data_IF_105243600209
#
_entry.id   IF_105243600209
#
_cell.length_a   1.000
_cell.length_b   1.000
_cell.length_c   1.000
_cell.angle_alpha   90.00
_cell.angle_beta   90.00
_cell.angle_gamma   90.00
#
_symmetry.space_group_name_H-M   'P 1'
#
loop_
_entity.id
_entity.type
_entity.pdbx_description
1 polymer ?
#
# COMPACT_ATOMS: atom_id res chain seq x y z
N UNK A 1 -15.31 2.72 6.21
CA UNK A 1 -14.10 1.37 5.59
C UNK A 1 -13.05 1.21 6.83
N UNK A 2 -12.48 0.00 6.90
CA UNK A 2 -12.07 -0.24 7.74
C UNK A 2 -10.86 -1.39 7.25
N UNK A 3 -9.50 -0.64 7.55
CA UNK A 3 -8.52 -1.19 6.77
C UNK A 3 -7.56 -2.19 7.49
N UNK A 4 -8.00 -3.02 7.46
CA UNK A 4 -7.51 -4.40 8.06
C UNK A 4 -5.90 -4.78 7.64
N UNK A 5 -4.73 -4.55 8.76
CA UNK A 5 -3.11 -4.99 7.88
C UNK A 5 -3.11 -6.29 8.23
N UNK A 6 -2.56 -7.21 8.23
CA UNK A 6 -1.73 -8.52 8.72
C UNK A 6 -0.42 -7.98 9.40
N UNK A 7 -0.33 -8.08 10.50
CA UNK A 7 1.06 -7.37 11.24
C UNK A 7 2.27 -7.95 10.32
N UNK A 8 2.31 -8.84 9.65
CA UNK A 8 3.48 -9.18 8.76
C UNK A 8 3.66 -7.85 7.85
N UNK A 9 2.59 -7.45 6.99
CA UNK A 9 2.19 -6.75 6.50
C UNK A 9 3.17 -5.23 6.80
N UNK A 10 2.62 -5.11 7.90
CA UNK A 10 2.99 -3.48 8.67
C UNK A 10 4.84 -4.14 9.14
N UNK A 11 5.34 -4.89 9.59
CA UNK A 11 6.32 -5.23 10.07
C UNK A 11 7.09 -5.22 8.49
N UNK A 12 6.66 -5.29 7.56
CA UNK A 12 7.56 -5.70 6.11
C UNK A 12 7.75 -3.96 5.56
N UNK A 13 6.79 -3.28 5.82
CA UNK A 13 6.44 -1.87 5.43
C UNK A 13 7.58 -1.04 6.54
N UNK A 14 7.36 -1.46 7.86
CA UNK A 14 8.32 -0.61 8.58
C UNK A 14 9.66 -1.29 8.50
N UNK A 15 10.15 -2.15 7.58
CA UNK A 15 11.34 -2.68 7.67
C UNK A 15 11.82 -2.32 6.48
N UNK A 16 11.68 -2.21 5.42
CA UNK A 16 11.72 -1.83 4.04
C UNK A 16 11.73 -0.08 4.50
N UNK A 17 10.77 1.01 4.96
CA UNK A 17 11.16 2.14 5.25
C UNK A 17 12.52 2.33 6.03
N UNK A 18 13.10 1.28 7.15
CA UNK A 18 13.98 1.25 7.53
C UNK A 18 15.57 1.53 7.23
N UNK A 19 15.14 0.32 5.90
CA UNK A 19 16.24 0.20 4.98
C UNK A 19 16.76 1.22 3.73
N UNK A 20 15.45 1.86 3.41
CA UNK A 20 15.46 2.80 2.49
C UNK A 20 16.02 4.04 3.12
N UNK A 21 15.15 4.36 4.59
CA UNK A 21 15.63 5.60 5.23
C UNK A 21 17.29 6.19 5.18
N UNK A 22 17.32 7.78 4.49
CA UNK A 22 16.08 8.56 4.86
C UNK A 22 15.48 9.00 2.78
N UNK A 23 15.84 7.85 2.25
CA UNK A 23 14.65 7.89 1.30
C UNK A 23 13.50 7.64 1.17
N UNK A 24 12.58 7.78 0.14
CA UNK A 24 11.45 7.40 0.23
C UNK A 24 11.23 6.08 -0.45
N UNK A 25 10.59 4.81 -0.22
CA UNK A 25 10.06 4.11 -0.65
C UNK A 25 8.66 3.60 -0.57
N UNK A 26 8.45 2.68 -1.26
CA UNK A 26 6.83 2.51 -1.13
C UNK A 26 6.57 0.81 -2.12
N UNK A 27 5.73 0.67 -2.54
CA UNK A 27 4.93 -0.76 -3.62
C UNK A 27 3.57 -0.99 -2.85
N UNK A 28 2.85 -2.36 -3.27
CA UNK A 28 1.65 -2.58 -3.43
C UNK A 28 0.87 -3.12 -2.08
N UNK A 29 -0.21 -2.93 -1.70
CA UNK A 29 -1.19 -3.78 -0.75
C UNK A 29 -1.53 -4.70 -1.36
N UNK A 30 -1.47 -5.89 -1.02
CA UNK A 30 -2.53 -6.91 -1.77
C UNK A 30 -2.90 -7.54 -0.36
N UNK A 31 -4.51 -8.08 -1.16
CA UNK A 31 -5.30 -9.00 -0.26
C UNK A 31 -6.92 -8.87 -0.72
N UNK A 32 -7.85 -8.77 -0.03
CA UNK A 32 -9.51 -8.81 -0.77
C UNK A 32 -9.99 -8.13 0.14
N UNK A 33 -11.18 -7.79 -0.47
CA UNK A 33 -12.53 -6.98 0.04
C UNK A 33 -13.31 -7.77 0.62
N UNK A 34 -13.67 -7.19 1.82
CA UNK A 34 -14.96 -7.95 2.54
C UNK A 34 -15.97 -6.97 2.65
N UNK A 35 -16.76 -6.62 2.00
CA UNK A 35 -17.94 -5.44 1.81
C UNK A 35 -17.40 -4.35 1.54
N UNK A 36 -17.41 -3.35 3.19
CA UNK A 36 -16.53 -1.73 2.73
C UNK A 36 -15.16 -1.74 3.56
N UNK A 37 -14.79 -2.93 3.78
CA UNK A 37 -13.54 -3.25 4.51
C UNK A 37 -12.38 -4.07 3.27
N UNK A 38 -11.14 -3.76 3.60
CA UNK A 38 -10.07 -4.05 2.93
C UNK A 38 -9.42 -4.21 3.82
N UNK A 39 -8.95 -6.05 2.97
CA UNK A 39 -7.81 -7.14 4.49
C UNK A 39 -7.03 -7.28 3.60
N UNK A 40 -5.41 -6.68 4.41
CA UNK A 40 -4.29 -6.64 3.55
C UNK A 40 -3.65 -7.40 4.30
N UNK A 41 -3.15 -8.69 3.68
CA UNK A 41 -2.29 -10.11 3.98
C UNK A 41 -0.67 -10.00 3.15
N UNK A 42 -0.47 -9.16 1.77
CA UNK A 42 0.63 -9.69 1.65
C UNK A 42 0.81 -7.94 0.76
N UNK A 43 1.95 -8.18 0.84
CA UNK A 43 2.16 -6.83 -0.22
C UNK A 43 3.62 -6.85 -1.14
N UNK A 44 3.85 -6.23 -2.31
CA UNK A 44 5.08 -5.91 -2.86
C UNK A 44 5.45 -4.61 -3.05
N UNK A 45 7.04 -5.19 -2.86
CA UNK A 45 7.68 -4.17 -2.82
C UNK A 45 8.29 -3.06 -3.50
N UNK A 46 9.28 -1.80 -3.22
CA UNK A 46 9.31 -1.45 -4.33
C UNK A 46 10.41 -1.72 -5.45
N UNK A 47 10.64 -3.03 -5.92
CA UNK A 47 11.47 -3.37 -7.23
C UNK A 47 12.92 -3.43 -7.35
N UNK A 48 13.75 -4.22 -8.02
CA UNK A 48 15.51 -3.56 -7.74
C UNK A 48 15.53 -2.68 -8.54
N UNK A 49 14.77 -2.00 -9.96
CA UNK A 49 15.12 -1.28 -10.65
C UNK A 49 13.86 -0.12 -9.89
N UNK A 50 13.41 0.54 -8.99
CA UNK A 50 12.94 1.78 -7.86
C UNK A 50 14.04 2.68 -7.90
N UNK A 51 13.88 3.76 -8.21
CA UNK A 51 14.21 5.08 -7.88
C UNK A 51 13.82 6.05 -6.61
N UNK A 52 14.31 5.55 -5.34
CA UNK A 52 14.25 6.48 -4.51
C UNK A 52 15.03 7.79 -3.89
N UNK A 53 14.10 8.81 -4.11
CA UNK A 53 14.66 9.72 -3.71
C UNK A 53 14.09 10.37 -2.18
N UNK A 54 14.25 11.81 -1.76
CA UNK A 54 14.19 12.17 0.15
C UNK A 54 12.28 12.85 -0.12
N UNK A 55 12.06 13.11 -1.17
CA UNK A 55 10.68 13.42 -1.44
C UNK A 55 10.25 13.00 -2.86
N UNK A 56 10.50 11.65 -3.13
CA UNK A 56 9.68 11.08 -4.37
C UNK A 56 10.31 10.16 -4.78
N UNK A 57 9.50 8.93 -4.53
CA UNK A 57 9.72 7.27 -5.16
C UNK A 57 8.79 6.99 -6.53
N UNK A 58 9.76 6.39 -7.17
CA UNK A 58 9.62 5.82 -8.55
C UNK A 58 9.08 4.69 -8.98
N UNK A 59 8.03 3.55 -8.53
CA UNK A 59 8.36 1.99 -8.19
C UNK A 59 9.01 1.54 -9.64
N UNK A 60 9.41 -0.28 -9.62
CA UNK A 60 9.80 -0.36 -10.58
C UNK A 60 8.53 -1.12 -11.21
N UNK A 61 7.73 -0.29 -11.73
CA UNK A 61 6.28 -0.62 -12.24
C UNK A 61 6.11 -2.39 -13.19
N UNK A 62 7.17 -2.49 -13.72
CA UNK A 62 7.17 -3.69 -14.91
C UNK A 62 7.26 -5.08 -13.88
N UNK A 63 8.54 -4.97 -12.94
CA UNK A 63 8.54 -6.05 -11.99
C UNK A 63 7.13 -6.30 -11.42
N UNK A 64 6.87 -4.72 -10.93
CA UNK A 64 5.60 -4.93 -9.74
C UNK A 64 4.20 -5.70 -10.34
N UNK A 65 3.87 -5.45 -11.64
CA UNK A 65 3.39 -6.13 -12.49
C UNK A 65 3.06 -7.47 -12.33
N UNK A 66 4.74 -7.76 -13.27
CA UNK A 66 5.07 -9.20 -13.16
C UNK A 66 4.71 -10.18 -12.23
N UNK A 67 4.88 -9.52 -10.84
CA UNK A 67 5.06 -9.93 -9.64
C UNK A 67 2.69 -9.91 -8.86
N UNK A 68 2.60 -9.05 -9.24
CA UNK A 68 1.28 -9.28 -9.11
C UNK A 68 0.57 -9.79 -9.98
N UNK A 69 0.56 -10.22 -11.35
CA UNK A 69 0.02 -11.24 -11.94
C UNK A 69 0.37 -12.48 -11.71
N UNK A 70 1.70 -12.89 -11.27
CA UNK A 70 2.12 -14.31 -10.66
C UNK A 70 1.44 -14.35 -9.35
N UNK A 71 1.29 -13.35 -8.45
CA UNK A 71 0.67 -13.85 -7.16
C UNK A 71 -1.35 -14.03 -7.47
N UNK A 72 -1.36 -12.81 -8.19
CA UNK A 72 -2.84 -13.40 -8.61
C UNK A 72 -3.71 -14.90 -8.66
N UNK A 73 -2.61 -15.36 -9.98
CA UNK A 73 -2.60 -16.82 -10.43
C UNK A 73 -2.65 -17.95 -9.50
N UNK A 74 -0.90 -17.52 -9.16
CA UNK A 74 -0.69 -18.55 -7.79
C UNK A 74 -1.71 -18.45 -6.62
N UNK A 75 -2.57 -17.82 -6.33
CA UNK A 75 -3.34 -17.74 -5.19
C UNK A 75 -4.86 -17.80 -5.39
N UNK A 76 -5.05 -18.33 -6.81
CA UNK A 76 -6.31 -18.38 -7.77
C UNK A 76 -7.47 -16.87 -7.82
N UNK A 77 -6.57 -15.51 -7.04
CA UNK A 77 -7.52 -14.37 -6.57
C UNK A 77 -7.47 -14.25 -5.58
N UNK A 78 -7.04 -15.36 -5.03
CA UNK A 78 -7.25 -14.71 -3.18
C UNK A 78 -6.26 -13.33 -2.94
N UNK A 79 -5.67 -13.13 -3.23
CA UNK A 79 -4.35 -11.70 -3.21
C UNK A 79 -4.76 -10.98 -4.23
N UNK A 80 -5.78 -9.75 -4.65
CA UNK A 80 -5.47 -8.51 -5.56
C UNK A 80 -4.98 -7.56 -4.99
N UNK A 81 -5.02 -6.45 -6.32
CA UNK A 81 -4.22 -5.66 -5.47
C UNK A 81 -5.40 -4.18 -4.65
N UNK A 82 -4.74 -3.98 -4.03
CA UNK A 82 -6.06 -3.27 -2.87
C UNK A 82 -5.67 -1.98 -2.61
N UNK A 83 -4.41 -1.35 -3.55
CA UNK A 83 -3.81 0.25 -3.55
C UNK A 83 -2.50 0.08 -3.48
N UNK A 84 -1.72 1.43 -3.09
CA UNK A 84 -0.75 1.13 -2.70
C UNK A 84 0.04 1.98 -1.05
N UNK A 85 1.19 1.30 -0.71
CA UNK A 85 1.87 2.48 0.32
C UNK A 85 3.33 2.59 0.26
N UNK A 86 3.44 3.60 0.92
CA UNK A 86 5.04 4.24 0.36
C UNK A 86 5.34 5.25 2.04
N UNK A 87 6.31 5.70 1.98
CA UNK A 87 7.07 6.44 3.10
C UNK A 87 7.63 7.69 3.23
N UNK A 88 7.28 8.80 4.03
CA UNK A 88 7.74 9.86 3.87
C UNK A 88 8.55 10.09 5.53
N UNK A 89 9.86 9.90 4.99
CA UNK A 89 11.10 9.90 5.87
C UNK A 89 11.20 11.09 6.78
N UNK A 90 11.24 11.91 8.07
CA UNK A 90 11.16 12.88 8.89
C UNK A 90 9.97 13.31 8.40
N UNK A 91 8.81 13.14 7.73
CA UNK A 91 7.62 13.55 7.41
C UNK A 91 6.62 13.40 8.74
N UNK A 92 5.22 14.02 7.90
CA UNK A 92 4.44 13.43 8.71
C UNK A 92 2.98 12.36 8.19
N UNK A 93 2.60 11.16 8.62
CA UNK A 93 1.58 10.46 7.99
C UNK A 93 0.49 10.84 7.68
N UNK A 94 0.75 11.87 6.41
CA UNK A 94 -0.65 12.67 6.06
C UNK A 94 -0.36 12.76 4.41
N UNK A 95 -1.23 12.58 3.78
CA UNK A 95 -1.48 12.40 2.13
C UNK A 95 -1.05 14.24 1.68
N UNK A 96 -0.07 13.95 1.07
CA UNK A 96 0.68 15.34 0.05
C UNK A 96 -0.49 15.05 -1.29
N UNK A 97 -0.57 16.23 -1.70
CA UNK A 97 -1.26 16.59 -3.31
C UNK A 97 -0.50 15.40 -4.18
N UNK A 98 0.65 14.94 -4.18
CA UNK A 98 1.12 14.08 -5.09
C UNK A 98 0.25 12.58 -4.78
N UNK A 99 0.40 12.54 -3.53
CA UNK A 99 -0.69 11.39 -3.22
C UNK A 99 -1.88 10.80 -3.63
N UNK A 100 -2.98 12.22 -3.61
CA UNK A 100 -4.26 12.43 -4.12
C UNK A 100 -4.22 11.94 -5.44
N UNK A 101 -3.46 12.78 -6.37
CA UNK A 101 -3.61 12.52 -8.00
C UNK A 101 -2.50 11.12 -8.04
N UNK A 102 -2.12 10.40 -7.42
CA UNK A 102 -1.94 9.03 -7.65
C UNK A 102 -2.72 7.92 -6.82
N UNK A 103 -3.79 8.26 -5.84
CA UNK A 103 -4.61 7.21 -5.76
C UNK A 103 -5.49 8.06 -6.80
N UNK A 104 -5.87 9.00 -7.55
CA UNK A 104 -6.74 9.20 -8.14
C UNK A 104 -6.54 7.99 -9.76
N UNK A 105 -5.48 7.79 -9.66
CA UNK A 105 -4.81 6.81 -11.27
C UNK A 105 -4.96 5.86 -10.69
N UNK A 106 -4.91 5.23 -9.79
CA UNK A 106 -4.93 3.82 -8.85
C UNK A 106 -6.54 3.78 -9.10
N UNK A 107 -7.60 4.25 -8.78
CA UNK A 107 -9.10 4.35 -9.25
C UNK A 107 -9.87 3.92 -10.06
N UNK A 108 -8.81 4.30 -11.19
CA UNK A 108 -8.86 3.56 -12.61
C UNK A 108 -8.85 2.16 -12.97
N UNK A 109 -8.03 1.42 -11.89
CA UNK A 109 -8.15 -0.02 -12.23
C UNK A 109 -8.62 -0.98 -10.67
N UNK A 110 -8.33 0.09 -9.44
CA UNK A 110 -9.80 -0.77 -8.37
C UNK A 110 -10.58 -0.01 -7.67
N UNK A 111 -11.53 -0.47 -7.38
CA UNK A 111 -12.25 0.29 -6.52
C UNK A 111 -11.99 0.30 -5.00
N UNK A 112 -12.83 1.55 -4.91
CA UNK A 112 -11.82 2.44 -3.68
C UNK A 112 -10.49 2.09 -2.76
N UNK A 113 -9.37 2.64 -4.08
CA UNK A 113 -8.00 2.58 -3.84
C UNK A 113 -7.86 3.31 -2.47
N UNK A 114 -6.55 1.85 -1.93
CA UNK A 114 -5.95 2.66 -0.52
C UNK A 114 -4.89 3.00 -0.97
N UNK A 115 -4.09 4.03 -0.05
CA UNK A 115 -3.12 4.67 0.07
C UNK A 115 -2.68 4.34 1.74
N UNK A 116 -1.34 3.77 1.70
CA UNK A 116 -1.04 3.73 3.60
C UNK A 116 0.30 4.62 3.95
N UNK A 117 0.73 5.61 4.31
CA UNK A 117 1.59 6.15 4.33
C UNK A 117 2.55 5.28 5.86
N UNK A 118 3.83 5.50 5.96
CA UNK A 118 4.24 5.64 7.18
C UNK A 118 5.12 6.65 7.33
N UNK A 119 5.67 7.59 7.95
CA UNK A 119 6.28 8.33 8.38
C UNK A 119 6.92 8.51 9.73
N UNK A 120 8.40 8.69 10.13
CA UNK A 120 9.03 9.10 11.12
C UNK A 120 10.38 8.87 10.30
N UNK A 121 11.16 7.92 11.36
CA UNK A 121 12.16 8.18 11.34
C UNK A 121 13.04 6.55 11.66
N UNK A 122 14.10 5.90 11.00
CA UNK A 122 14.53 4.46 11.14
C UNK A 122 14.13 3.75 12.16
N UNK A 123 13.97 4.43 13.77
CA UNK A 123 13.37 3.60 14.90
C UNK A 123 12.62 4.18 15.34
N UNK A 124 11.67 4.38 14.41
CA UNK A 124 9.91 4.69 14.59
C UNK A 124 9.38 5.30 13.24
N UNK A 125 8.38 4.48 13.12
CA UNK A 125 7.33 4.89 12.23
C UNK A 125 5.84 4.92 12.32
N UNK A 126 5.22 6.22 12.17
CA UNK A 126 3.92 6.39 12.54
C UNK A 126 3.02 6.02 11.15
N UNK A 127 2.08 5.70 10.87
CA UNK A 127 1.28 5.42 10.16
C UNK A 127 0.22 5.98 10.14
N UNK A 128 -0.67 6.33 8.66
CA UNK A 128 -1.96 6.74 8.25
C UNK A 128 -2.44 6.13 6.68
N UNK A 129 -3.83 5.95 6.99
CA UNK A 129 -4.36 5.35 6.03
C UNK A 129 -5.16 6.06 5.52
N UNK A 130 -5.51 5.61 4.25
CA UNK A 130 -6.95 6.85 2.94
C UNK A 130 -7.40 6.00 1.99
N UNK A 131 -8.40 5.95 1.71
CA UNK A 131 -9.74 5.10 1.02
C UNK A 131 -9.87 6.10 -0.31
N UNK A 132 -9.83 6.17 -1.36
CA UNK A 132 -10.51 7.03 -2.73
C UNK A 132 -11.59 6.46 -2.31
N UNK A 133 -12.73 7.49 -2.59
CA UNK A 133 -14.24 7.09 -3.25
C UNK A 133 -14.32 8.15 -4.30
N UNK A 134 -15.02 7.71 -5.24
CA UNK A 134 -15.99 8.18 -6.40
C UNK A 134 -17.16 8.54 -6.32
N UNK A 135 -17.97 10.23 -6.12
CA UNK A 135 -19.58 10.09 -5.96
C UNK A 135 -20.07 9.99 -7.52
N UNK A 136 -20.50 8.73 -7.81
CA UNK A 136 -21.06 8.93 -9.00
C UNK A 136 -19.72 9.03 -10.16
N UNK A 137 -20.36 8.40 -11.93
CA UNK A 137 -20.10 8.94 -12.74
C UNK A 137 -19.03 10.19 -13.14
N UNK A 138 -19.52 11.18 -12.86
CA UNK A 138 -18.67 12.52 -12.66
C UNK A 138 -18.13 13.23 -11.57
N UNK A 139 -18.28 12.49 -11.02
CA UNK A 139 -17.65 12.71 -9.52
C UNK A 139 -15.94 12.74 -9.39
N UNK A 140 -15.17 13.92 -8.57
CA UNK A 140 -14.10 13.78 -8.61
C UNK A 140 -13.70 12.71 -7.54
N UNK A 141 -12.56 12.19 -7.38
CA UNK A 141 -12.19 11.18 -6.47
C UNK A 141 -12.10 11.95 -5.34
N UNK A 142 -12.46 11.92 -3.78
CA UNK A 142 -12.05 12.37 -2.77
C UNK A 142 -11.62 11.25 -2.05
N UNK A 143 -10.12 11.11 -1.26
CA UNK A 143 -9.93 10.94 -0.36
C UNK A 143 -9.97 11.09 1.08
N UNK A 144 -10.58 9.85 1.85
CA UNK A 144 -10.96 10.07 3.21
C UNK A 144 -9.93 9.25 4.23
N UNK A 145 -9.50 9.42 5.33
CA UNK A 145 -8.85 8.57 6.49
C UNK A 145 -9.43 7.77 6.86
N UNK A 146 -9.19 6.59 6.70
CA UNK A 146 -9.69 4.68 7.20
C UNK A 146 -9.05 4.87 8.39
N UNK A 147 -10.07 4.34 9.45
CA UNK A 147 -9.37 3.36 10.53
C UNK A 147 -8.57 2.20 10.12
N UNK A 148 -7.60 1.99 10.84
CA UNK A 148 -6.36 1.08 10.69
C UNK A 148 -6.82 0.02 11.85
N UNK A 149 -6.62 -1.29 11.48
CA UNK A 149 -6.55 -2.39 12.45
C UNK A 149 -5.54 -3.57 11.98
N UNK A 150 -4.46 -3.48 13.11
CA UNK A 150 -3.43 -4.47 12.73
C UNK A 150 -4.23 -5.70 13.59
N UNK A 151 -4.08 -6.72 12.82
CA UNK A 151 -4.50 -8.39 13.12
C UNK A 151 -3.49 -9.50 12.87
N UNK A 152 -3.12 -10.86 13.64
CA UNK A 152 -2.43 -11.83 13.62
C UNK A 152 -3.35 -12.37 12.38
N UNK A 153 -2.67 -12.75 11.58
CA UNK A 153 -3.23 -13.40 10.43
C UNK A 153 -3.91 -14.86 10.86
N UNK A 154 -4.72 -15.69 10.45
CA UNK A 154 -5.31 -17.01 10.90
C UNK A 154 -3.82 -18.05 10.02
N UNK A 155 -3.84 -19.06 10.30
CA UNK A 155 -3.00 -20.21 9.86
C UNK A 155 -3.69 -20.48 8.92
N UNK A 156 -3.08 -20.45 7.82
CA UNK A 156 -3.53 -20.96 6.46
C UNK A 156 -4.34 -19.72 5.46
N UNK A 157 -3.91 -18.21 5.95
CA UNK A 157 -4.42 -17.09 5.44
C UNK A 157 -3.16 -17.03 4.14
N UNK A 158 -3.50 -16.58 2.84
CA UNK A 158 -2.25 -16.45 2.25
C UNK A 158 -1.54 -14.98 2.47
N UNK A 159 -0.17 -15.43 3.38
CA UNK A 159 0.86 -14.38 3.49
C UNK A 159 1.22 -13.93 3.01
N UNK A 160 1.74 -12.78 2.18
CA UNK A 160 3.16 -12.98 1.05
C UNK A 160 3.82 -12.03 0.97
N UNK A 161 4.89 -11.75 0.91
CA UNK A 161 6.01 -10.56 0.93
C UNK A 161 7.03 -10.83 -0.15
N UNK A 162 6.58 -10.11 -1.37
CA UNK A 162 7.46 -10.26 -2.80
C UNK A 162 8.28 -9.00 -2.36
N UNK A 163 9.41 -8.64 -2.49
CA UNK A 163 10.40 -7.46 -2.13
C UNK A 163 11.70 -8.21 -3.13
N UNK A 164 12.10 -7.32 -3.67
CA UNK A 164 13.81 -7.44 -4.61
C UNK A 164 14.13 -5.70 -4.43
#
# INVERSE_FOLDING_TARGET
MTIWLAREVVLEMERLGSIYYPLETGGMLLGWRDGPDRIATGLIGPGSGALHGLYSFIPDGAWQRARLAHIFSATAGDLDYLGDWHTHPDGVAAMSEVDRRTLSKIERRVRDPLMVILAGAASRWDMGAWFGTRPGYWGRLSASAAETRIFDAPTGWPVLMEVS
#
